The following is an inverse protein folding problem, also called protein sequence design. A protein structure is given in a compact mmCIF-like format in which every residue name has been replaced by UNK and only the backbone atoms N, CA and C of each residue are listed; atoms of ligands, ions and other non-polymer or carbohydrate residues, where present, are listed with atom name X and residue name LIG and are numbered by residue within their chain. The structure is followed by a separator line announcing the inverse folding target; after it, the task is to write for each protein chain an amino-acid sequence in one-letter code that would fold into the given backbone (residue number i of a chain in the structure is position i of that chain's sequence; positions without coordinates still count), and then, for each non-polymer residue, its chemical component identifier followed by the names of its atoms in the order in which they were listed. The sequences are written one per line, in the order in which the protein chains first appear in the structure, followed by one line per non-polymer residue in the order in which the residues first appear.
data_IF_474238685603
#
_entry.id   IF_474238685603
#
_cell.length_a   1.000
_cell.length_b   1.000
_cell.length_c   1.000
_cell.angle_alpha   90.00
_cell.angle_beta   90.00
_cell.angle_gamma   90.00
#
_symmetry.space_group_name_H-M   'P 1'
#
loop_
_entity.id
_entity.type
_entity.pdbx_description
1 polymer ?
#
# COMPACT_ATOMS: atom_id res chain seq x y z
N UNK A 1 -38.57 4.01 25.65
CA UNK A 1 -40.04 2.95 25.39
C UNK A 1 -40.92 3.01 26.23
N UNK A 2 -42.48 3.58 25.53
CA UNK A 2 -43.54 3.31 25.90
C UNK A 2 -43.96 1.98 25.37
N UNK A 3 -44.51 1.21 26.39
CA UNK A 3 -45.17 -0.32 25.68
C UNK A 3 -46.67 -0.27 25.15
N UNK A 4 -47.01 -1.33 24.36
CA UNK A 4 -48.44 -1.01 23.86
C UNK A 4 -49.46 -0.97 25.02
N UNK A 5 -50.29 -0.50 24.74
CA UNK A 5 -51.94 -0.07 25.77
C UNK A 5 -52.81 -0.52 24.43
N UNK A 6 -54.01 -1.04 25.14
CA UNK A 6 -55.30 -0.91 24.14
C UNK A 6 -55.96 0.10 23.44
N UNK A 7 -55.30 1.29 23.60
CA UNK A 7 -55.58 2.33 22.62
C UNK A 7 -54.53 2.77 22.08
N UNK A 8 -52.99 2.63 22.35
CA UNK A 8 -51.50 3.05 22.19
C UNK A 8 -50.85 1.94 21.52
N UNK A 9 -50.04 1.96 20.17
CA UNK A 9 -49.29 1.00 19.56
C UNK A 9 -48.00 1.74 20.41
N UNK A 10 -47.50 0.75 20.08
CA UNK A 10 -45.58 0.61 20.79
C UNK A 10 -45.02 1.71 19.88
N UNK A 11 -43.90 2.52 20.36
CA UNK A 11 -42.79 3.27 20.01
C UNK A 11 -41.53 2.63 19.38
N UNK A 12 -41.16 2.32 18.90
CA UNK A 12 -40.09 1.89 17.66
C UNK A 12 -39.17 3.21 17.75
N UNK A 13 -37.82 3.07 18.70
CA UNK A 13 -36.97 3.54 18.61
C UNK A 13 -35.67 3.77 17.49
N UNK A 14 -34.84 4.12 16.95
CA UNK A 14 -33.48 3.77 16.07
C UNK A 14 -32.71 3.55 17.20
N UNK A 15 -31.78 2.87 16.91
CA UNK A 15 -30.49 1.89 17.50
C UNK A 15 -29.45 2.91 17.18
N UNK A 16 -28.49 2.90 17.96
CA UNK A 16 -27.08 3.14 17.18
C UNK A 16 -26.48 2.77 16.13
N UNK A 17 -25.95 3.53 15.22
CA UNK A 17 -25.63 3.28 13.94
C UNK A 17 -26.77 3.06 12.94
N UNK A 18 -27.70 3.49 13.14
CA UNK A 18 -28.77 3.87 12.02
C UNK A 18 -29.45 4.96 12.17
N UNK A 19 -30.28 5.29 11.05
CA UNK A 19 -31.17 6.42 10.77
C UNK A 19 -32.37 6.27 10.61
N UNK A 20 -33.31 6.97 10.64
CA UNK A 20 -34.72 6.65 10.28
C UNK A 20 -35.00 6.64 9.07
N UNK A 21 -35.14 6.23 8.28
CA UNK A 21 -35.18 6.23 6.43
C UNK A 21 -36.90 6.25 6.48
N UNK A 22 -37.71 5.73 7.22
CA UNK A 22 -39.11 6.17 6.87
C UNK A 22 -39.95 6.31 8.14
N UNK A 23 -40.65 7.30 8.34
CA UNK A 23 -41.14 7.77 9.55
C UNK A 23 -42.49 7.90 9.02
N UNK A 24 -43.03 7.00 9.88
CA UNK A 24 -44.97 6.56 10.20
C UNK A 24 -45.56 7.47 11.58
N UNK A 25 -46.77 7.84 11.52
CA UNK A 25 -47.73 8.32 12.31
C UNK A 25 -47.19 7.54 14.05
N UNK A 26 -46.48 7.09 14.01
CA UNK A 26 -46.33 6.33 15.63
C UNK A 26 -44.91 6.31 16.00
N UNK A 27 -43.55 6.63 14.72
CA UNK A 27 -42.39 6.31 14.94
C UNK A 27 -41.69 6.18 13.55
N UNK A 28 -40.27 5.41 14.00
CA UNK A 28 -39.60 5.07 12.41
C UNK A 28 -40.11 3.47 11.89
N UNK A 29 -40.45 3.87 10.51
CA UNK A 29 -40.93 2.43 10.49
C UNK A 29 -40.05 1.45 10.10
N UNK A 30 -39.01 2.86 9.14
CA UNK A 30 -37.87 1.65 8.42
C UNK A 30 -36.26 2.47 8.94
N UNK A 31 -35.43 1.37 9.82
CA UNK A 31 -34.49 2.31 9.93
C UNK A 31 -33.33 1.66 9.04
N UNK A 32 -32.46 2.69 9.13
CA UNK A 32 -31.42 1.87 7.79
C UNK A 32 -29.47 2.49 8.78
N UNK A 33 -28.81 1.25 8.62
CA UNK A 33 -27.55 2.05 8.87
C UNK A 33 -26.73 3.20 8.29
N UNK A 34 -26.04 3.82 9.26
CA UNK A 34 -25.21 4.96 8.97
C UNK A 34 -24.39 4.47 7.99
N UNK A 35 -24.30 5.60 6.86
CA UNK A 35 -23.30 5.49 6.07
C UNK A 35 -22.12 5.71 5.96
N UNK A 36 -20.78 4.94 5.86
CA UNK A 36 -19.63 4.46 6.32
C UNK A 36 -18.92 5.13 4.94
N UNK A 37 -18.37 6.61 5.55
CA UNK A 37 -17.45 6.83 4.46
C UNK A 37 -15.94 6.11 3.83
N UNK A 38 -15.68 6.68 2.65
CA UNK A 38 -14.49 5.78 1.85
C UNK A 38 -13.47 5.65 2.20
N UNK A 39 -12.33 5.20 1.90
CA UNK A 39 -10.81 5.59 1.94
C UNK A 39 -10.56 7.17 1.07
N UNK A 40 -10.84 7.69 1.11
CA UNK A 40 -10.61 9.31 0.74
C UNK A 40 -11.45 10.53 0.89
N UNK A 41 -12.21 9.84 1.83
CA UNK A 41 -13.18 10.86 2.65
C UNK A 41 -12.87 11.10 4.22
N UNK A 42 -13.51 11.68 4.59
CA UNK A 42 -13.93 12.17 6.59
C UNK A 42 -15.49 11.69 6.55
N UNK A 43 -15.88 11.83 8.11
CA UNK A 43 -17.18 12.08 8.23
C UNK A 43 -17.08 13.44 8.65
N UNK A 44 -18.06 14.39 7.75
CA UNK A 44 -18.02 15.90 8.11
C UNK A 44 -18.96 16.04 8.89
N UNK A 45 -20.32 15.43 9.30
CA UNK A 45 -21.32 15.21 10.18
C UNK A 45 -21.59 13.71 10.38
N UNK A 46 -21.41 14.11 12.00
CA UNK A 46 -21.81 12.42 12.30
C UNK A 46 -23.73 11.90 12.48
N UNK A 47 -23.91 10.79 11.92
CA UNK A 47 -25.28 10.55 11.74
C UNK A 47 -25.77 10.47 13.11
N UNK A 48 -26.72 10.89 12.86
CA UNK A 48 -28.20 10.71 14.34
C UNK A 48 -29.60 9.84 14.09
N UNK A 49 -30.29 9.41 15.01
CA UNK A 49 -31.21 8.67 14.77
C UNK A 49 -32.38 9.16 13.41
N UNK A 50 -32.09 10.06 12.87
CA UNK A 50 -32.77 10.66 12.38
C UNK A 50 -32.57 11.05 11.10
N UNK A 51 -31.20 11.64 10.84
CA UNK A 51 -30.19 11.87 9.50
C UNK A 51 -29.01 11.45 9.60
N UNK A 52 -29.08 10.41 8.45
CA UNK A 52 -27.68 9.64 8.22
C UNK A 52 -26.32 10.75 8.31
N UNK A 53 -25.20 9.97 8.18
CA UNK A 53 -23.75 9.93 8.32
C UNK A 53 -23.47 11.49 7.15
N UNK A 54 -23.03 12.46 6.99
CA UNK A 54 -22.54 12.94 5.99
C UNK A 54 -21.21 12.49 5.66
N UNK A 55 -20.39 12.47 4.71
CA UNK A 55 -19.05 12.38 4.09
C UNK A 55 -18.20 13.94 3.36
N UNK A 56 -17.69 14.08 3.55
CA UNK A 56 -16.65 15.07 2.39
C UNK A 56 -15.41 14.33 2.22
N UNK A 57 -15.10 14.85 0.69
CA UNK A 57 -13.39 14.12 0.44
C UNK A 57 -12.76 15.18 1.14
N UNK A 58 -11.34 13.83 1.10
CA UNK A 58 -10.30 14.49 1.67
C UNK A 58 -10.02 16.24 0.48
N UNK A 59 -9.13 16.87 1.30
CA UNK A 59 -8.57 18.31 0.42
C UNK A 59 -6.86 17.10 -0.25
N UNK A 60 -5.99 17.92 -1.24
CA UNK A 60 -5.38 17.52 -1.65
C UNK A 60 -4.23 18.33 -0.38
N UNK A 61 -3.15 17.39 -0.42
CA UNK A 61 -2.21 17.16 0.33
C UNK A 61 -2.71 16.73 1.83
N UNK A 62 -3.64 15.98 2.19
CA UNK A 62 -4.43 14.73 3.36
C UNK A 62 -4.89 13.94 2.74
N UNK A 63 -5.08 12.28 3.34
CA UNK A 63 -5.55 11.56 3.59
C UNK A 63 -6.58 10.61 3.83
N UNK A 64 -7.60 9.94 3.88
CA UNK A 64 -8.09 9.17 5.02
C UNK A 64 -8.29 7.62 4.69
N UNK A 65 -7.65 6.36 5.29
CA UNK A 65 -7.18 5.54 4.99
C UNK A 65 -9.04 4.14 5.10
N UNK A 66 -9.53 4.92 6.46
CA UNK A 66 -10.59 4.28 6.70
C UNK A 66 -11.98 5.33 6.69
N UNK A 67 -11.98 6.64 5.92
CA UNK A 67 -13.17 6.86 6.11
C UNK A 67 -13.32 8.21 7.37
N UNK A 68 -12.63 7.97 8.17
CA UNK A 68 -13.06 8.45 9.41
C UNK A 68 -12.29 9.91 9.66
N UNK A 69 -11.25 10.24 9.19
CA UNK A 69 -10.56 11.64 9.53
C UNK A 69 -9.69 11.90 8.43
N UNK A 70 -9.68 13.14 7.84
CA UNK A 70 -8.09 13.40 6.84
C UNK A 70 -7.22 13.88 7.74
N UNK A 71 -6.67 13.19 7.35
CA UNK A 71 -4.85 13.62 8.14
C UNK A 71 -4.16 13.74 6.78
N UNK A 72 -2.97 14.53 7.60
CA UNK A 72 -1.71 15.35 6.54
C UNK A 72 -1.06 14.54 5.61
N UNK A 73 -0.39 15.18 4.84
CA UNK A 73 0.27 13.66 3.85
C UNK A 73 1.43 13.99 4.89
N UNK A 74 2.60 12.53 5.03
CA UNK A 74 3.73 12.33 5.77
C UNK A 74 4.52 13.55 4.87
N UNK A 75 5.56 14.50 5.63
CA UNK A 75 6.69 15.03 5.28
C UNK A 75 8.08 14.14 5.12
N UNK A 76 8.46 13.85 4.06
CA UNK A 76 9.79 13.00 4.23
C UNK A 76 10.86 13.74 4.80
N UNK A 77 12.01 13.14 5.47
CA UNK A 77 12.77 13.61 5.94
C UNK A 77 14.01 14.23 4.97
N UNK A 78 14.85 15.25 4.89
CA UNK A 78 15.68 15.59 4.27
C UNK A 78 16.56 14.53 3.91
N UNK A 79 17.23 13.68 3.96
CA UNK A 79 17.80 12.75 3.64
C UNK A 79 16.57 11.17 2.90
N UNK A 80 15.73 11.27 2.95
CA UNK A 80 14.75 10.20 2.21
C UNK A 80 14.15 10.95 0.84
N UNK A 81 13.43 10.08 0.14
CA UNK A 81 12.99 10.23 -1.15
C UNK A 81 11.47 9.90 -0.93
N UNK A 82 10.54 10.68 -1.88
CA UNK A 82 9.16 9.52 -2.06
C UNK A 82 9.24 8.34 -2.43
N UNK A 83 9.20 7.06 -1.76
CA UNK A 83 9.15 5.78 -2.46
C UNK A 83 7.36 6.24 -3.16
N UNK A 84 6.80 6.06 -2.59
CA UNK A 84 5.47 5.89 -3.71
C UNK A 84 4.78 7.74 -2.99
N UNK A 85 3.56 8.16 -4.00
CA UNK A 85 2.98 9.67 -3.82
C UNK A 85 1.68 9.16 -2.93
N UNK A 86 1.66 10.09 -2.06
CA UNK A 86 0.39 10.19 -1.56
C UNK A 86 -1.32 10.70 -2.35
N UNK A 87 -2.23 10.28 -2.11
CA UNK A 87 -3.44 10.32 -2.60
C UNK A 87 -4.59 10.22 -1.12
N UNK A 88 -5.55 10.80 -1.86
CA UNK A 88 -6.18 11.03 -0.65
C UNK A 88 -6.74 9.62 -0.02
N UNK A 89 -6.62 8.57 -0.59
CA UNK A 89 -7.08 7.07 0.57
C UNK A 89 -5.50 6.33 0.99
N UNK A 90 -4.33 7.19 0.42
CA UNK A 90 -3.26 6.65 1.28
C UNK A 90 -2.51 7.75 1.32
N UNK A 91 -1.45 7.55 2.33
CA UNK A 91 -0.37 8.35 2.57
C UNK A 91 0.92 8.45 1.16
N UNK A 92 1.79 9.32 2.09
CA UNK A 92 3.51 9.54 1.08
C UNK A 92 4.30 8.25 2.14
N UNK A 93 4.47 7.71 1.07
CA UNK A 93 5.43 6.62 1.67
C UNK A 93 7.49 6.97 1.54
N UNK A 94 7.95 7.07 2.59
CA UNK A 94 9.33 7.58 2.64
C UNK A 94 10.59 6.33 2.59
N UNK A 95 11.45 6.49 2.04
CA UNK A 95 12.26 6.28 2.02
C UNK A 95 13.51 6.30 1.27
N UNK A 96 14.82 5.32 1.94
CA UNK A 96 16.35 5.76 0.90
C UNK A 96 16.24 5.06 -0.10
N UNK A 97 16.70 6.18 -1.22
CA UNK A 97 17.13 5.53 -2.65
C UNK A 97 18.63 4.65 -2.62
N UNK A 98 17.85 3.41 -2.34
CA UNK A 98 19.24 2.54 -2.28
C UNK A 98 19.62 2.10 -3.59
N UNK A 99 20.17 3.44 -4.32
CA UNK A 99 21.25 2.77 -5.30
C UNK A 99 22.23 2.15 -5.54
N UNK A 100 22.11 0.67 -4.36
CA UNK A 100 23.16 -0.01 -3.85
C UNK A 100 23.64 -1.19 -5.24
N UNK A 101 22.09 -1.74 -6.03
CA UNK A 101 22.23 -3.12 -6.86
C UNK A 101 22.83 -2.27 -8.10
N UNK A 102 22.42 -1.20 -8.46
CA UNK A 102 22.80 -1.21 -9.85
C UNK A 102 24.22 -0.47 -10.37
N UNK A 103 24.85 -0.19 -9.24
CA UNK A 103 26.03 0.35 -9.54
C UNK A 103 27.07 -0.75 -9.56
N UNK A 104 26.79 -1.93 -8.34
CA UNK A 104 27.69 -2.83 -8.67
C UNK A 104 27.70 -4.04 -9.19
N UNK A 105 26.60 -3.95 -10.23
CA UNK A 105 26.52 -5.19 -11.33
C UNK A 105 27.35 -5.15 -12.08
N UNK A 106 27.35 -3.80 -13.04
CA UNK A 106 28.48 -3.82 -14.10
C UNK A 106 29.58 -4.17 -13.97
N UNK A 107 30.34 -3.61 -13.36
CA UNK A 107 31.87 -3.86 -12.74
C UNK A 107 32.08 -5.46 -12.12
N UNK A 108 30.91 -5.47 -11.64
CA UNK A 108 31.53 -7.76 -10.77
C UNK A 108 31.40 -8.41 -12.31
N UNK A 109 30.18 -8.17 -13.23
CA UNK A 109 30.51 -9.17 -14.21
C UNK A 109 31.86 -8.69 -15.20
N UNK A 110 31.95 -7.90 -15.96
CA UNK A 110 32.86 -8.05 -16.26
C UNK A 110 34.12 -8.23 -15.51
N UNK A 111 34.64 -7.88 -14.37
CA UNK A 111 35.54 -8.56 -13.57
C UNK A 111 35.45 -10.59 -13.96
N UNK A 112 33.96 -10.83 -13.67
CA UNK A 112 34.00 -12.21 -13.66
C UNK A 112 34.16 -12.81 -15.26
N UNK A 113 33.75 -12.06 -16.17
CA UNK A 113 34.14 -12.11 -17.48
C UNK A 113 35.64 -12.07 -17.77
N UNK A 114 36.69 -11.29 -17.41
CA UNK A 114 37.89 -11.40 -17.58
C UNK A 114 38.33 -12.38 -16.87
N UNK A 115 38.47 -13.20 -15.49
CA UNK A 115 39.04 -13.91 -15.04
C UNK A 115 38.56 -15.35 -15.73
N UNK A 116 37.76 -15.50 -16.30
CA UNK A 116 36.60 -16.50 -16.98
C UNK A 116 37.68 -16.76 -18.35
N UNK A 117 38.06 -16.06 -19.24
CA UNK A 117 38.86 -15.27 -20.20
C UNK A 117 40.67 -15.67 -19.90
N UNK A 118 40.51 -15.52 -18.70
CA UNK A 118 42.16 -15.72 -18.47
C UNK A 118 42.32 -16.93 -18.14
N UNK A 119 41.40 -17.39 -17.05
CA UNK A 119 41.47 -19.37 -16.79
C UNK A 119 41.70 -20.32 -18.36
N UNK A 120 40.70 -19.62 -19.03
CA UNK A 120 40.77 -20.55 -20.60
C UNK A 120 41.69 -20.14 -21.29
N UNK A 121 42.62 -19.36 -21.06
CA UNK A 121 43.53 -18.66 -21.91
C UNK A 121 44.61 -19.69 -20.79
N UNK A 122 44.67 -19.81 -20.02
CA UNK A 122 46.03 -20.43 -19.51
C UNK A 122 45.70 -21.90 -19.72
N UNK A 123 45.00 -22.65 -18.92
CA UNK A 123 44.13 -23.68 -19.61
C UNK A 123 44.35 -23.93 -21.13
N UNK A 124 45.05 -23.47 -22.06
CA UNK A 124 44.77 -23.58 -23.02
C UNK A 124 46.21 -23.52 -23.25
N UNK A 125 46.94 -22.49 -22.98
CA UNK A 125 48.21 -22.40 -23.19
C UNK A 125 48.94 -23.39 -22.44
N UNK A 126 48.53 -24.54 -20.95
CA UNK A 126 49.43 -25.65 -20.50
C UNK A 126 48.91 -26.72 -20.78
N UNK A 127 47.64 -26.80 -22.00
CA UNK A 127 47.23 -28.20 -23.03
C UNK A 127 48.32 -27.79 -24.21
N UNK A 128 48.84 -27.05 -24.71
CA UNK A 128 49.67 -26.42 -25.40
C UNK A 128 50.61 -26.74 -25.47
N UNK A 129 51.25 -26.40 -23.96
CA UNK A 129 52.55 -26.82 -24.01
C UNK A 129 52.70 -28.53 -23.31
N UNK A 130 51.33 -28.94 -22.52
CA UNK A 130 51.52 -30.55 -22.29
C UNK A 130 52.08 -31.44 -23.54
N UNK A 131 51.09 -30.91 -24.88
CA UNK A 131 50.95 -31.33 -26.11
C UNK A 131 52.43 -31.49 -26.64
N UNK A 132 52.95 -30.01 -26.41
CA UNK A 132 54.67 -29.79 -27.09
C UNK A 132 55.32 -30.66 -26.56
N UNK A 133 55.16 -30.71 -24.73
CA UNK A 133 56.40 -31.92 -24.61
C UNK A 133 56.03 -33.05 -24.51
N UNK A 134 54.46 -33.41 -25.12
CA UNK A 134 54.26 -35.08 -25.42
C UNK A 134 54.98 -35.71 -26.83
N UNK A 135 54.85 -34.18 -27.57
CA UNK A 135 55.52 -34.86 -28.82
C UNK A 135 56.78 -35.01 -29.04
N UNK A 136 57.46 -34.12 -27.82
CA UNK A 136 59.05 -34.21 -27.52
C UNK A 136 59.56 -35.81 -27.22
N UNK A 137 58.47 -36.55 -26.75
CA UNK A 137 59.28 -37.93 -26.28
C UNK A 137 58.84 -38.86 -27.00
N UNK A 138 58.31 -39.11 -27.89
CA UNK A 138 57.93 -39.99 -28.70
C UNK A 138 58.80 -39.81 -29.90
N UNK A 139 60.00 -39.02 -29.90
CA UNK A 139 61.04 -39.68 -31.28
C UNK A 139 62.16 -39.20 -30.48
N UNK A 140 62.31 -40.68 -28.75
CA UNK A 140 63.45 -41.35 -28.68
C UNK A 140 63.43 -42.79 -29.08
#
# INVERSE_FOLDING_TARGET
MQGCSETTDTVCEVIDGYFCKDLDVTGCSAAQKHTQCVPGEKIQEPGTRRVDAQCELCQSGFFSEHGVNCTDWTTCSGTQVKLKEGSRSSDVVCGHSSRSHYIVMPPTLLLVLTIVALLIRALTLRDCISRSYGSLTSNG
#
